data_IF_995989469566
#
_entry.id   IF_995989469566
#
_cell.length_a   1.000
_cell.length_b   1.000
_cell.length_c   1.000
_cell.angle_alpha   90.00
_cell.angle_beta   90.00
_cell.angle_gamma   90.00
#
_symmetry.space_group_name_H-M   'P 1'
#
loop_
_entity.id
_entity.type
_entity.pdbx_description
1 polymer ?
#
# COMPACT_ATOMS: atom_id res chain seq x y z
N UNK A 1 -27.05 55.74 5.68
CA UNK A 1 -25.85 54.80 5.87
C UNK A 1 -25.15 54.59 5.30
N UNK A 2 -24.27 54.64 5.33
CA UNK A 2 -22.70 54.50 4.58
C UNK A 2 -22.35 52.86 5.01
N UNK A 3 -22.30 52.29 3.42
CA UNK A 3 -21.85 50.75 3.85
C UNK A 3 -20.61 50.59 4.38
N UNK A 4 -20.19 49.36 5.83
CA UNK A 4 -19.24 49.41 6.38
C UNK A 4 -18.70 48.30 5.47
N UNK A 5 -17.85 48.89 4.59
CA UNK A 5 -16.24 47.88 3.35
C UNK A 5 -15.60 47.70 3.67
N UNK A 6 -14.98 48.19 5.59
CA UNK A 6 -13.79 47.69 6.11
C UNK A 6 -14.05 46.42 6.71
N UNK A 7 -15.19 46.51 7.38
CA UNK A 7 -15.94 45.24 7.93
C UNK A 7 -15.60 43.71 6.97
N UNK A 8 -16.11 43.92 5.73
CA UNK A 8 -15.91 43.46 4.54
C UNK A 8 -14.70 42.36 3.81
N UNK A 9 -14.01 43.37 4.17
CA UNK A 9 -12.92 43.34 3.71
C UNK A 9 -11.15 42.24 4.80
N UNK A 10 -12.04 42.75 6.00
CA UNK A 10 -11.60 42.03 6.95
C UNK A 10 -11.91 40.80 6.65
N UNK A 11 -12.43 40.59 6.91
CA UNK A 11 -13.66 38.94 6.55
C UNK A 11 -13.28 37.98 5.69
N UNK A 12 -12.93 38.72 3.74
CA UNK A 12 -12.20 38.20 3.04
C UNK A 12 -10.45 37.96 3.63
N UNK A 13 -9.66 38.41 4.45
CA UNK A 13 -8.41 38.54 4.41
C UNK A 13 -8.28 37.33 5.72
N UNK A 14 -9.17 36.98 6.55
CA UNK A 14 -8.80 35.68 7.49
C UNK A 14 -9.01 34.67 6.45
N UNK A 15 -10.20 34.57 5.80
CA UNK A 15 -10.37 33.19 4.78
C UNK A 15 -9.21 33.70 4.08
N UNK A 16 -8.47 34.17 3.31
CA UNK A 16 -7.21 33.50 2.81
C UNK A 16 -6.31 33.85 3.33
N UNK A 17 -6.39 33.48 4.69
CA UNK A 17 -5.29 33.09 5.47
C UNK A 17 -5.16 31.73 6.37
N UNK A 18 -6.75 30.84 6.03
CA UNK A 18 -7.16 29.76 6.62
C UNK A 18 -6.50 28.57 5.25
N UNK A 19 -6.13 29.38 3.78
CA UNK A 19 -5.63 28.53 2.77
C UNK A 19 -3.97 27.97 3.64
N UNK A 20 -4.01 26.72 4.00
CA UNK A 20 -3.24 26.17 4.73
C UNK A 20 -2.26 25.09 3.78
N UNK A 21 -0.87 25.78 3.55
CA UNK A 21 0.03 25.36 2.89
C UNK A 21 -0.28 23.52 2.92
N UNK A 22 -1.17 22.82 2.15
CA UNK A 22 -1.34 21.28 2.10
C UNK A 22 -0.06 21.09 2.20
N UNK A 23 1.15 20.60 2.88
CA UNK A 23 2.75 20.46 2.76
C UNK A 23 2.05 18.90 3.55
N UNK A 24 2.40 17.85 2.35
CA UNK A 24 2.22 16.29 2.81
C UNK A 24 3.29 16.23 3.84
N UNK A 25 3.06 15.86 5.47
CA UNK A 25 3.82 15.69 6.28
C UNK A 25 3.89 14.09 6.13
N UNK A 26 5.46 12.85 6.75
CA UNK A 26 5.26 11.55 7.21
C UNK A 26 3.57 11.48 7.69
N UNK A 27 2.97 10.47 7.22
CA UNK A 27 2.14 9.88 7.79
C UNK A 27 2.31 9.45 9.21
N UNK A 28 2.24 9.38 10.51
CA UNK A 28 2.89 8.32 11.87
C UNK A 28 1.73 7.57 11.92
N UNK A 29 2.00 6.77 13.01
CA UNK A 29 0.95 5.56 13.65
C UNK A 29 -0.13 5.80 13.71
N UNK A 30 -0.66 6.14 14.19
CA UNK A 30 -1.87 6.89 15.13
C UNK A 30 -2.70 7.61 14.02
N UNK A 31 -2.16 8.26 12.54
CA UNK A 31 -3.12 8.43 12.08
C UNK A 31 -3.28 7.18 10.79
N UNK A 32 -1.98 6.38 10.68
CA UNK A 32 -1.84 5.41 9.80
C UNK A 32 -3.45 4.48 10.53
N UNK A 33 -3.06 4.31 11.37
CA UNK A 33 -4.31 3.34 12.36
C UNK A 33 -5.62 4.08 12.16
N UNK A 34 -5.67 5.21 12.44
CA UNK A 34 -7.26 5.64 12.24
C UNK A 34 -7.70 5.79 10.52
N UNK A 35 -6.67 5.35 9.60
CA UNK A 35 -7.03 5.57 8.02
C UNK A 35 -7.40 4.09 8.13
N UNK A 36 -6.57 3.04 8.75
CA UNK A 36 -6.60 1.71 8.76
C UNK A 36 -7.99 1.00 8.98
N UNK A 37 -8.73 1.92 9.71
CA UNK A 37 -9.89 1.71 10.85
C UNK A 37 -10.85 2.04 9.78
N UNK A 38 -11.01 2.46 8.70
CA UNK A 38 -12.06 2.55 7.56
C UNK A 38 -12.08 1.28 7.12
N UNK A 39 -11.20 0.36 7.04
CA UNK A 39 -11.16 -0.64 5.96
C UNK A 39 -11.10 -2.01 7.24
N UNK A 40 -10.58 -2.01 8.15
CA UNK A 40 -10.65 -3.25 9.19
C UNK A 40 -11.47 -2.60 10.47
N UNK A 41 -11.92 -3.61 11.10
CA UNK A 41 -12.65 -3.13 12.83
C UNK A 41 -11.23 -3.64 13.58
N UNK A 42 -11.01 -2.60 14.67
CA UNK A 42 -9.48 -3.31 15.41
C UNK A 42 -8.34 -3.32 15.08
N UNK A 43 -7.52 -2.90 14.24
CA UNK A 43 -6.81 -2.99 12.85
C UNK A 43 -5.76 -3.70 13.95
N UNK A 44 -4.60 -3.93 14.29
CA UNK A 44 -3.52 -5.09 14.88
C UNK A 44 -2.24 -4.55 13.78
N UNK A 45 -1.41 -3.69 13.88
CA UNK A 45 0.37 -3.27 13.44
C UNK A 45 0.70 -4.40 13.92
N UNK A 46 1.10 -4.78 12.76
CA UNK A 46 1.75 -6.10 12.10
C UNK A 46 3.33 -5.48 12.20
N UNK A 47 4.41 -5.98 12.90
CA UNK A 47 6.08 -5.27 12.80
C UNK A 47 6.09 -5.92 11.25
N UNK A 48 6.70 -4.76 10.11
CA UNK A 48 6.94 -5.12 8.87
C UNK A 48 8.59 -5.54 9.03
N UNK A 49 8.87 -7.17 8.76
CA UNK A 49 10.05 -7.36 8.59
C UNK A 49 10.08 -7.68 6.87
N UNK A 50 11.68 -7.72 5.77
CA UNK A 50 12.52 -7.60 6.66
C UNK A 50 13.28 -6.49 7.58
N UNK A 51 14.21 -6.36 8.04
CA UNK A 51 14.78 -5.51 8.95
C UNK A 51 16.00 -5.07 7.86
N UNK A 52 15.12 -3.55 7.13
CA UNK A 52 16.27 -3.30 6.26
C UNK A 52 17.09 -1.74 7.54
N UNK A 53 17.95 -2.08 8.01
CA UNK A 53 18.91 -1.28 8.83
C UNK A 53 18.72 -0.26 7.73
N UNK A 54 18.31 0.77 8.26
CA UNK A 54 18.80 2.52 8.28
C UNK A 54 19.34 2.60 9.82
N UNK A 55 20.66 1.90 9.72
CA UNK A 55 21.38 3.18 11.01
C UNK A 55 21.68 4.40 10.66
N UNK A 56 20.71 5.25 11.30
CA UNK A 56 20.86 6.56 11.94
C UNK A 56 19.34 7.30 11.47
N UNK A 57 19.25 7.88 12.50
CA UNK A 57 18.18 8.64 12.67
C UNK A 57 16.78 8.01 12.37
N UNK A 58 15.64 8.23 13.05
CA UNK A 58 14.30 7.48 13.51
C UNK A 58 13.82 7.78 11.69
N UNK A 59 13.76 7.01 10.74
CA UNK A 59 13.31 7.91 9.59
C UNK A 59 11.45 6.60 9.78
N UNK A 60 10.95 7.63 9.11
CA UNK A 60 9.42 7.39 9.28
C UNK A 60 9.17 6.15 8.17
N UNK A 61 8.40 5.22 8.27
CA UNK A 61 8.00 3.96 7.87
C UNK A 61 7.40 4.75 6.27
N UNK A 62 8.09 3.75 5.07
CA UNK A 62 7.35 4.03 4.08
C UNK A 62 5.85 3.60 3.75
N UNK A 63 5.50 2.89 4.51
CA UNK A 63 3.90 2.38 4.62
C UNK A 63 3.48 1.62 6.31
N UNK A 64 2.70 1.26 6.76
CA UNK A 64 2.00 0.14 7.57
C UNK A 64 1.32 -0.87 7.29
N UNK A 65 1.33 -2.14 7.97
CA UNK A 65 0.55 -3.38 7.44
C UNK A 65 -0.13 -3.61 8.78
N UNK A 66 -1.55 -3.64 8.37
CA UNK A 66 -2.37 -3.76 9.61
C UNK A 66 -3.13 -4.80 9.00
N UNK A 67 -3.30 -5.76 10.36
CA UNK A 67 -4.01 -6.93 10.24
C UNK A 67 -5.40 -7.03 11.32
N UNK A 68 -6.33 -8.09 11.13
CA UNK A 68 -7.60 -8.35 11.94
C UNK A 68 -7.44 -9.67 12.06
N UNK A 69 -6.84 -10.68 13.10
CA UNK A 69 -7.02 -12.11 12.77
C UNK A 69 -8.59 -13.10 12.47
N UNK A 70 -9.29 -12.25 13.02
CA UNK A 70 -11.24 -12.33 13.50
C UNK A 70 -11.81 -12.33 11.54
N UNK A 71 -11.29 -11.19 11.06
CA UNK A 71 -11.44 -10.95 9.79
C UNK A 71 -10.53 -11.55 8.69
N UNK A 72 -9.68 -12.13 9.04
CA UNK A 72 -8.90 -12.68 7.73
C UNK A 72 -8.31 -11.95 6.53
N UNK A 73 -8.43 -10.68 7.08
CA UNK A 73 -7.54 -9.35 5.67
C UNK A 73 -6.26 -8.88 6.87
N UNK A 74 -5.67 -7.92 5.50
CA UNK A 74 -4.95 -7.26 5.85
C UNK A 74 -4.90 -5.81 4.90
N UNK A 75 -4.84 -4.44 5.76
CA UNK A 75 -4.18 -3.60 4.89
C UNK A 75 -3.32 -2.54 5.04
N UNK A 76 -2.87 -2.23 4.03
CA UNK A 76 -1.50 -1.71 4.05
C UNK A 76 -2.15 -0.18 4.09
N UNK A 77 -1.08 0.48 4.40
CA UNK A 77 -1.76 2.45 4.65
C UNK A 77 -0.21 2.87 4.45
N UNK A 78 -0.58 4.17 3.46
CA UNK A 78 0.94 4.99 3.13
C UNK A 78 1.80 5.85 4.64
N UNK A 79 2.99 5.92 4.23
CA UNK A 79 3.34 6.44 5.51
C UNK A 79 3.47 7.90 4.97
N UNK A 80 3.27 7.90 3.49
CA UNK A 80 3.49 9.63 2.66
C UNK A 80 2.14 9.80 2.44
N UNK A 81 1.66 11.27 2.81
CA UNK A 81 0.69 11.67 2.81
C UNK A 81 0.25 12.29 1.30
N UNK A 82 1.48 12.52 0.29
CA UNK A 82 0.98 12.57 -0.58
C UNK A 82 0.97 11.94 -1.23
N UNK A 83 0.82 10.60 -1.19
CA UNK A 83 0.57 9.58 -2.22
C UNK A 83 -0.82 8.90 -1.74
N UNK A 84 -1.10 8.07 -2.25
CA UNK A 84 -2.78 7.42 -1.58
C UNK A 84 -2.97 7.17 -0.32
N UNK A 85 -3.53 7.39 0.20
CA UNK A 85 -3.74 6.89 1.83
C UNK A 85 -3.56 5.09 2.06
N UNK A 86 -4.25 4.21 0.95
CA UNK A 86 -4.49 2.77 0.84
C UNK A 86 -3.54 2.48 -0.79
N UNK A 87 -2.44 1.31 0.22
CA UNK A 87 -1.38 0.87 -0.56
C UNK A 87 -1.83 0.09 -1.28
N UNK A 88 -3.13 -0.95 -0.23
CA UNK A 88 -3.35 -2.50 -0.52
C UNK A 88 -4.25 -2.81 0.39
N UNK A 89 -4.97 -3.82 0.10
CA UNK A 89 -5.65 -4.60 0.82
C UNK A 89 -5.94 -5.75 -0.01
N UNK A 90 -6.53 -6.79 1.18
CA UNK A 90 -6.60 -8.15 0.44
C UNK A 90 -7.19 -9.28 2.09
N UNK A 91 -7.23 -10.68 1.69
CA UNK A 91 -7.65 -11.44 2.65
C UNK A 91 -6.63 -12.54 3.11
N UNK A 92 -6.38 -12.90 4.27
CA UNK A 92 -5.33 -13.61 4.69
C UNK A 92 -5.93 -14.86 4.55
N UNK A 93 -5.77 -15.68 3.69
CA UNK A 93 -6.37 -17.21 3.57
C UNK A 93 -5.36 -17.94 4.58
N UNK A 94 -5.90 -19.19 5.19
CA UNK A 94 -5.24 -19.78 6.27
C UNK A 94 -3.77 -20.60 5.88
N UNK A 95 -3.96 -20.46 4.35
CA UNK A 95 -2.65 -21.09 3.90
C UNK A 95 -1.71 -20.13 3.27
N UNK A 96 -1.90 -18.91 2.91
CA UNK A 96 -1.30 -18.19 2.61
C UNK A 96 -1.01 -17.41 3.90
N UNK A 97 -1.40 -17.55 5.05
CA UNK A 97 -0.98 -17.10 6.54
C UNK A 97 0.27 -18.03 6.91
N UNK A 98 0.47 -19.60 6.20
CA UNK A 98 1.62 -20.30 6.46
C UNK A 98 2.76 -19.92 5.42
N UNK A 99 2.35 -19.99 4.83
CA UNK A 99 3.30 -19.62 3.52
C UNK A 99 3.73 -18.27 3.91
N UNK A 100 5.59 -18.14 3.46
CA UNK A 100 6.22 -17.11 3.37
C UNK A 100 5.41 -16.06 2.50
N UNK A 101 5.71 -14.91 2.56
CA UNK A 101 5.44 -13.58 1.68
C UNK A 101 5.91 -14.00 0.28
N UNK A 102 5.51 -14.18 -0.46
CA UNK A 102 6.37 -14.27 -2.09
C UNK A 102 6.99 -13.19 -2.33
N UNK A 103 8.24 -13.33 -2.91
CA UNK A 103 9.23 -12.36 -3.54
C UNK A 103 9.10 -11.46 -4.21
N UNK A 104 7.84 -12.07 -5.25
CA UNK A 104 7.38 -10.69 -5.73
C UNK A 104 6.12 -9.92 -5.33
N UNK A 105 6.03 -9.91 -4.26
CA UNK A 105 5.27 -9.02 -3.10
C UNK A 105 6.04 -8.38 -2.41
N UNK A 106 7.20 -9.04 -1.87
CA UNK A 106 8.03 -8.06 -1.16
C UNK A 106 9.00 -7.50 -2.43
N UNK A 107 9.01 -7.60 -3.58
CA UNK A 107 9.76 -6.63 -4.36
C UNK A 107 8.90 -5.32 -4.77
N UNK A 108 7.25 -5.98 -4.72
CA UNK A 108 6.24 -4.42 -5.04
C UNK A 108 6.43 -3.54 -3.58
N UNK A 109 6.33 -4.04 -2.41
CA UNK A 109 6.98 -3.38 -1.28
C UNK A 109 7.88 -2.44 -1.22
N UNK A 110 8.92 -2.96 -1.87
CA UNK A 110 10.48 -2.42 -1.84
C UNK A 110 10.38 -1.42 -3.11
N UNK A 111 9.70 -1.41 -4.44
CA UNK A 111 9.65 -0.75 -5.08
C UNK A 111 8.57 0.72 -4.38
N UNK A 112 7.37 0.24 -3.91
CA UNK A 112 6.87 1.21 -3.07
C UNK A 112 7.88 2.02 -2.03
N UNK A 113 8.40 1.51 -1.19
CA UNK A 113 9.63 2.31 -0.30
C UNK A 113 10.19 3.29 -1.09
N UNK A 114 10.70 2.78 -2.51
CA UNK A 114 11.75 3.76 -3.44
C UNK A 114 10.70 4.79 -4.13
N UNK A 115 9.55 4.52 -3.99
CA UNK A 115 8.44 6.25 -4.47
C UNK A 115 8.83 6.46 -3.37
N UNK A 116 8.10 6.34 -1.86
CA UNK A 116 8.01 7.09 -0.89
C UNK A 116 9.48 8.18 -0.68
N UNK A 117 10.34 7.49 -0.56
CA UNK A 117 12.12 7.93 -0.65
C UNK A 117 12.38 9.03 -1.80
N UNK A 118 11.69 8.73 -2.94
CA UNK A 118 11.80 9.69 -3.96
C UNK A 118 11.21 10.99 -3.71
N UNK A 119 9.62 10.81 -3.55
CA UNK A 119 8.54 11.98 -3.04
C UNK A 119 9.36 12.76 -1.66
N UNK A 120 9.92 11.91 -0.87
CA UNK A 120 9.94 12.43 0.33
C UNK A 120 11.44 13.72 0.24
N UNK A 121 12.05 13.11 -0.70
CA UNK A 121 13.36 13.72 -1.30
C UNK A 121 13.26 15.04 -2.71
N UNK A 122 11.62 15.19 -2.92
CA UNK A 122 11.50 16.29 -3.70
C UNK A 122 11.44 15.91 -4.97
N UNK A 123 12.05 14.51 -5.51
CA UNK A 123 12.73 13.92 -6.61
C UNK A 123 11.97 13.65 -7.69
N UNK A 124 10.46 13.01 -7.53
CA UNK A 124 9.09 12.62 -7.98
C UNK A 124 7.82 13.41 -7.96
N UNK A 125 7.13 14.02 -9.23
CA UNK A 125 6.33 14.38 -9.09
C UNK A 125 4.91 13.71 -8.78
N UNK A 126 4.18 13.77 -7.62
CA UNK A 126 3.07 12.94 -7.85
C UNK A 126 1.72 13.75 -8.99
N UNK A 127 1.25 12.63 -10.11
CA UNK A 127 0.44 13.11 -10.52
C UNK A 127 -0.95 13.32 -9.94
N UNK A 128 -1.69 14.38 -10.06
CA UNK A 128 -2.84 14.25 -9.72
C UNK A 128 -3.87 13.13 -10.63
N UNK A 129 -4.25 11.61 -10.02
CA UNK A 129 -4.93 10.83 -10.56
C UNK A 129 -6.27 11.10 -10.41
N UNK A 130 -6.99 11.59 -11.38
CA UNK A 130 -8.37 11.38 -11.22
C UNK A 130 -8.68 9.81 -11.49
N UNK A 131 -8.82 9.19 -10.76
CA UNK A 131 -9.46 8.01 -11.10
C UNK A 131 -11.24 7.94 -11.87
N UNK A 132 -11.37 7.64 -13.34
CA UNK A 132 -12.51 7.63 -13.51
C UNK A 132 -13.46 6.95 -12.59
N UNK A 133 -14.32 7.21 -12.38
CA UNK A 133 -15.99 6.18 -11.31
C UNK A 133 -16.07 5.22 -12.38
N UNK A 134 -15.11 4.02 -11.81
CA UNK A 134 -15.48 2.93 -12.96
C UNK A 134 -16.28 2.03 -11.92
N UNK A 135 -17.05 1.48 -12.33
CA UNK A 135 -18.08 0.11 -11.80
C UNK A 135 -16.63 -0.60 -11.23
N UNK A 136 -17.11 -1.32 -10.60
CA UNK A 136 -16.01 -2.59 -9.51
C UNK A 136 -16.12 -4.08 -10.13
N UNK A 137 -14.61 -4.05 -10.37
CA UNK A 137 -14.66 -5.16 -11.64
C UNK A 137 -14.40 -6.19 -10.30
N UNK A 138 -14.70 -7.69 -9.85
CA UNK A 138 -14.29 -8.30 -8.98
C UNK A 138 -13.97 -9.21 -9.21
N UNK A 139 -12.88 -9.93 -8.85
CA UNK A 139 -11.67 -10.49 -8.98
C UNK A 139 -12.19 -11.70 -10.08
N UNK A 140 -11.79 -11.65 -11.45
CA UNK A 140 -12.25 -12.23 -12.26
C UNK A 140 -11.64 -14.07 -12.66
N UNK A 141 -10.77 -14.29 -11.97
CA UNK A 141 -9.73 -15.60 -11.65
C UNK A 141 -10.35 -16.21 -10.52
N UNK A 142 -10.88 -17.41 -10.94
CA UNK A 142 -11.53 -18.23 -9.83
C UNK A 142 -9.82 -19.39 -9.88
N UNK A 143 -9.13 -19.53 -10.55
CA UNK A 143 -8.12 -20.37 -10.41
C UNK A 143 -6.92 -19.71 -9.42
N UNK A 144 -6.47 -20.58 -8.56
CA UNK A 144 -5.40 -20.10 -7.47
C UNK A 144 -4.04 -20.99 -7.92
N UNK A 145 -3.63 -21.18 -8.63
CA UNK A 145 -2.20 -21.81 -9.19
C UNK A 145 -0.89 -20.82 -8.49
N UNK A 146 -0.30 -22.27 -8.46
CA UNK A 146 1.09 -21.97 -7.55
C UNK A 146 2.29 -22.30 -8.90
N UNK A 147 3.27 -22.22 -8.10
CA UNK A 147 4.84 -22.98 -8.81
C UNK A 147 5.28 -23.80 -8.81
N UNK A 148 4.92 -24.58 -7.48
CA UNK A 148 5.39 -25.78 -6.97
C UNK A 148 4.30 -26.76 -7.65
N UNK A 149 4.70 -28.05 -6.41
CA UNK A 149 4.02 -29.22 -7.02
C UNK A 149 2.62 -29.16 -6.67
N UNK A 150 1.07 -29.35 -7.65
CA UNK A 150 1.52 -30.46 -9.14
C UNK A 150 2.12 -29.74 -10.44
N UNK A 151 2.19 -28.24 -10.31
CA UNK A 151 2.11 -27.37 -11.52
C UNK A 151 3.50 -27.40 -12.14
N UNK A 152 4.70 -27.76 -11.24
CA UNK A 152 5.94 -27.97 -11.68
C UNK A 152 5.92 -29.38 -12.17
N UNK A 153 5.15 -30.16 -12.33
CA UNK A 153 5.38 -32.10 -12.76
C UNK A 153 6.06 -31.91 -13.99
N UNK A 154 6.33 -31.00 -14.76
CA UNK A 154 7.15 -31.51 -16.11
C UNK A 154 8.40 -30.42 -15.82
N UNK A 155 8.73 -29.52 -14.79
CA UNK A 155 9.51 -28.76 -15.07
C UNK A 155 11.35 -29.50 -14.78
N UNK A 156 12.56 -28.82 -15.56
CA UNK A 156 13.70 -29.54 -15.19
C UNK A 156 13.83 -30.49 -13.92
N UNK A 157 14.43 -31.47 -13.40
CA UNK A 157 14.91 -31.95 -12.42
C UNK A 157 16.55 -32.31 -12.27
N UNK A 158 17.06 -31.17 -12.26
CA UNK A 158 18.43 -31.34 -12.21
C UNK A 158 18.92 -31.86 -10.77
N UNK A 159 18.64 -31.92 -9.70
CA UNK A 159 18.85 -32.58 -8.56
C UNK A 159 17.81 -33.78 -8.25
N UNK A 160 16.74 -34.13 -9.22
CA UNK A 160 16.25 -35.46 -8.97
C UNK A 160 14.45 -34.85 -8.17
N UNK A 161 14.73 -33.39 -8.10
CA UNK A 161 13.26 -32.64 -7.79
C UNK A 161 13.33 -31.76 -8.65
N UNK A 162 11.77 -31.43 -9.29
CA UNK A 162 11.50 -30.57 -10.12
C UNK A 162 11.75 -28.71 -9.95
N UNK A 163 12.15 -28.04 -10.65
CA UNK A 163 12.48 -26.57 -10.30
C UNK A 163 10.86 -26.10 -10.59
N UNK A 164 10.39 -24.71 -9.63
CA UNK A 164 9.73 -24.08 -9.91
C UNK A 164 9.08 -23.89 -11.40
N UNK A 165 8.15 -23.72 -11.75
CA UNK A 165 7.58 -23.06 -13.03
C UNK A 165 7.93 -21.72 -13.10
N UNK A 166 8.48 -20.88 -12.07
CA UNK A 166 8.28 -19.66 -12.64
C UNK A 166 7.25 -18.69 -12.41
N UNK A 167 7.40 -17.68 -11.48
CA UNK A 167 6.03 -16.80 -11.67
C UNK A 167 5.64 -16.47 -13.14
N UNK A 168 6.19 -16.25 -13.82
CA UNK A 168 5.58 -15.33 -15.65
C UNK A 168 4.73 -16.24 -15.78
N UNK A 169 5.72 -17.52 -15.99
CA UNK A 169 4.46 -19.05 -16.45
C UNK A 169 3.66 -19.66 -15.74
N UNK A 170 3.31 -19.16 -14.11
CA UNK A 170 2.05 -19.64 -13.30
C UNK A 170 0.98 -18.16 -13.88
N UNK A 171 1.71 -17.11 -13.96
CA UNK A 171 0.64 -15.84 -14.30
C UNK A 171 0.09 -15.90 -15.68
N UNK A 172 1.05 -16.21 -16.53
CA UNK A 172 0.85 -16.62 -17.99
C UNK A 172 -0.95 -17.87 -18.05
N UNK A 173 0.14 -18.72 -17.26
CA UNK A 173 -1.28 -19.95 -17.15
C UNK A 173 -2.56 -19.94 -16.57
N UNK A 174 -2.24 -19.01 -15.18
CA UNK A 174 -3.79 -18.50 -14.68
C UNK A 174 -4.29 -17.10 -15.74
N UNK A 175 -4.11 -16.39 -16.69
CA UNK A 175 -4.48 -16.22 -17.31
C UNK A 175 -5.36 -16.51 -18.62
N UNK A 176 -4.86 -17.79 -18.99
CA UNK A 176 -5.39 -18.56 -20.23
C UNK A 176 -6.67 -19.35 -19.93
#
# INVERSE_FOLDING_TARGET
MKPNYILKMSLVAVYCAATSFVWGEPVDKNTAQVIASKYLANPELRATTPPTRATGASKQPAYYLFTNANEKRFVIISGESQLNELVGYGTMSAANAKNSIPEEFKAMLQRYESVVSAVRAKKAQIPTVKLPQKREVLPLLTCHWEQNYPFNLYTPAPDGVNTPTGCVATATAQLM
#
